data_IF_282182556729
#
_entry.id   IF_282182556729
#
_cell.length_a   1.000
_cell.length_b   1.000
_cell.length_c   1.000
_cell.angle_alpha   90.00
_cell.angle_beta   90.00
_cell.angle_gamma   90.00
#
_symmetry.space_group_name_H-M   'P 1'
#
loop_
_entity.id
_entity.type
_entity.pdbx_description
1 polymer ?
#
# COMPACT_ATOMS: atom_id res chain seq x y z
N UNK A 1 -16.25 57.39 11.46
CA UNK A 1 -15.26 56.39 12.91
C UNK A 1 -16.15 55.11 11.82
N UNK A 2 -15.10 54.55 11.74
CA UNK A 2 -15.34 53.28 11.27
C UNK A 2 -15.13 51.80 12.57
N UNK A 3 -16.57 51.29 12.18
CA UNK A 3 -16.81 50.30 13.05
C UNK A 3 -15.91 48.97 12.38
N UNK A 4 -14.57 49.02 12.93
CA UNK A 4 -14.10 47.63 12.52
C UNK A 4 -14.75 46.41 13.00
N UNK A 5 -15.41 45.52 12.74
CA UNK A 5 -15.88 44.51 12.28
C UNK A 5 -15.12 43.54 13.49
N UNK A 6 -15.16 43.60 14.58
CA UNK A 6 -14.89 42.73 15.65
C UNK A 6 -14.72 40.71 15.05
N UNK A 7 -14.09 40.56 14.28
CA UNK A 7 -13.93 39.59 13.66
C UNK A 7 -13.99 37.93 14.88
N UNK A 8 -14.92 37.72 15.05
CA UNK A 8 -15.09 36.46 16.21
C UNK A 8 -14.27 35.32 16.32
N UNK A 9 -13.31 35.81 17.01
CA UNK A 9 -12.12 34.85 17.43
C UNK A 9 -12.23 33.52 17.67
N UNK A 10 -11.63 32.48 17.24
CA UNK A 10 -11.99 31.06 16.74
C UNK A 10 -11.57 30.60 18.59
N UNK A 11 -11.73 29.33 18.70
CA UNK A 11 -11.47 28.91 20.03
C UNK A 11 -9.91 28.46 20.46
N UNK A 12 -8.97 28.62 19.36
CA UNK A 12 -7.06 28.41 19.41
C UNK A 12 -7.17 29.50 19.73
N UNK A 13 -7.10 30.84 19.16
CA UNK A 13 -7.02 32.43 19.45
C UNK A 13 -7.74 32.97 20.60
N UNK A 14 -8.71 32.33 20.95
CA UNK A 14 -9.07 32.30 22.17
C UNK A 14 -8.06 31.74 23.47
N UNK A 15 -7.55 30.51 23.32
CA UNK A 15 -6.23 29.91 24.06
C UNK A 15 -4.82 30.70 23.94
N UNK A 16 -4.51 31.47 22.77
CA UNK A 16 -3.65 32.04 22.67
C UNK A 16 -3.81 33.40 23.38
N UNK A 17 -4.95 34.09 23.79
CA UNK A 17 -4.81 35.15 24.40
C UNK A 17 -4.84 34.93 26.13
N UNK A 18 -5.48 33.76 26.31
CA UNK A 18 -5.81 33.30 27.67
C UNK A 18 -4.30 32.83 28.06
N UNK A 19 -2.96 32.11 27.21
CA UNK A 19 -1.88 31.92 27.66
C UNK A 19 -2.06 30.35 27.73
N UNK A 20 -3.08 29.77 27.16
CA UNK A 20 -3.50 28.04 27.52
C UNK A 20 -3.35 27.15 26.47
N UNK A 21 -2.66 27.58 25.40
CA UNK A 21 -2.45 26.86 24.08
C UNK A 21 -1.70 25.41 24.52
N UNK A 22 -0.39 25.83 25.39
CA UNK A 22 0.53 24.51 25.72
C UNK A 22 -0.57 23.34 26.41
N UNK A 23 -1.68 23.62 27.55
CA UNK A 23 -1.93 23.10 28.27
C UNK A 23 -3.29 22.29 27.05
N UNK A 24 -3.67 23.26 26.83
CA UNK A 24 -5.02 22.30 25.69
C UNK A 24 -4.34 21.77 24.78
N UNK A 25 -3.47 21.92 24.06
CA UNK A 25 -3.17 20.73 23.09
C UNK A 25 -2.47 19.77 23.77
N UNK A 26 -1.86 19.90 25.10
CA UNK A 26 -1.64 18.60 25.95
C UNK A 26 -2.88 17.51 26.14
N UNK A 27 -3.69 18.17 26.30
CA UNK A 27 -5.30 17.80 27.03
C UNK A 27 -5.34 16.84 25.53
N UNK A 28 -5.74 17.24 24.78
CA UNK A 28 -6.15 17.33 23.24
C UNK A 28 -4.95 15.50 23.18
N UNK A 29 -3.55 16.04 22.93
CA UNK A 29 -2.82 14.53 22.68
C UNK A 29 -2.79 13.64 23.74
N UNK A 30 -2.95 13.86 25.23
CA UNK A 30 -3.38 13.04 26.35
C UNK A 30 -5.01 12.20 26.19
N UNK A 31 -5.70 12.70 25.62
CA UNK A 31 -7.40 11.75 24.96
C UNK A 31 -6.61 10.94 23.65
N UNK A 32 -6.05 11.67 22.94
CA UNK A 32 -5.75 10.92 21.78
C UNK A 32 -5.01 9.49 22.06
N UNK A 33 -3.80 9.79 23.17
CA UNK A 33 -3.21 8.53 23.52
C UNK A 33 -4.08 7.90 23.91
N UNK A 34 -5.10 7.94 24.58
CA UNK A 34 -6.69 7.34 25.29
C UNK A 34 -7.11 6.59 24.36
N UNK A 35 -6.59 7.12 23.34
CA UNK A 35 -8.00 6.32 22.27
C UNK A 35 -9.09 6.76 21.81
N UNK A 36 -9.48 7.94 22.08
CA UNK A 36 -10.47 8.84 22.33
C UNK A 36 -10.90 9.53 20.77
N UNK A 37 -12.38 9.58 20.21
CA UNK A 37 -12.84 9.75 19.10
C UNK A 37 -12.31 11.30 18.71
N UNK A 38 -12.49 11.68 17.65
CA UNK A 38 -12.68 13.20 17.05
C UNK A 38 -13.97 13.72 18.01
N UNK A 39 -15.21 13.36 18.08
CA UNK A 39 -16.14 13.65 18.90
C UNK A 39 -16.21 13.43 20.29
N UNK A 40 -15.39 12.68 20.86
CA UNK A 40 -15.04 12.72 22.31
C UNK A 40 -14.19 13.81 22.94
N UNK A 41 -13.36 13.96 21.67
CA UNK A 41 -11.90 14.71 22.15
C UNK A 41 -13.05 16.73 22.08
N UNK A 42 -13.79 16.59 20.92
CA UNK A 42 -14.38 17.64 20.51
C UNK A 42 -15.23 18.46 21.80
N UNK A 43 -15.92 17.30 22.10
CA UNK A 43 -17.02 16.98 23.47
C UNK A 43 -16.42 17.80 24.74
N UNK A 44 -14.80 17.41 24.93
CA UNK A 44 -14.18 17.98 26.40
C UNK A 44 -13.87 19.63 26.32
N UNK A 45 -14.39 19.89 24.99
CA UNK A 45 -13.54 21.46 24.77
C UNK A 45 -15.19 22.11 24.47
N UNK A 46 -16.36 21.69 24.71
CA UNK A 46 -17.92 21.83 24.32
C UNK A 46 -18.09 21.90 22.55
N UNK A 47 -17.15 21.88 22.09
CA UNK A 47 -17.26 21.96 20.44
C UNK A 47 -17.73 20.84 19.36
N UNK A 48 -18.32 21.09 18.38
CA UNK A 48 -18.54 20.58 17.74
C UNK A 48 -17.56 19.85 17.19
N UNK A 49 -17.49 18.46 16.47
CA UNK A 49 -16.37 17.49 15.77
C UNK A 49 -15.98 18.27 14.57
N UNK A 50 -17.40 19.02 13.82
CA UNK A 50 -17.01 19.63 12.96
C UNK A 50 -16.02 20.99 12.64
N UNK A 51 -16.34 21.70 13.84
CA UNK A 51 -15.52 23.27 14.38
C UNK A 51 -13.84 22.51 14.46
N UNK A 52 -13.50 21.32 15.54
CA UNK A 52 -12.70 20.49 16.07
C UNK A 52 -11.88 20.19 14.46
N UNK A 53 -12.34 19.76 13.59
CA UNK A 53 -11.70 19.70 11.64
C UNK A 53 -11.19 20.80 11.41
N UNK A 54 -12.26 22.11 11.81
CA UNK A 54 -11.83 23.19 11.02
C UNK A 54 -10.47 23.90 11.93
N UNK A 55 -10.35 23.75 12.98
CA UNK A 55 -9.44 23.93 13.93
C UNK A 55 -8.44 23.37 13.74
N UNK A 56 -8.26 22.01 13.19
CA UNK A 56 -6.95 21.16 12.48
C UNK A 56 -6.58 22.18 11.64
N UNK A 57 -6.84 21.96 10.15
CA UNK A 57 -6.91 22.41 8.80
C UNK A 57 -6.33 24.12 9.54
N UNK A 58 -6.70 25.25 10.14
CA UNK A 58 -6.74 26.24 10.56
C UNK A 58 -5.09 26.65 11.57
N UNK A 59 -5.06 25.63 12.37
CA UNK A 59 -3.90 25.58 12.96
C UNK A 59 -3.11 24.34 13.29
N UNK A 60 -2.17 23.61 12.59
CA UNK A 60 -0.99 22.83 12.70
C UNK A 60 -0.80 22.31 13.84
N UNK A 61 -0.70 22.64 14.69
CA UNK A 61 -0.77 22.23 16.30
C UNK A 61 -1.27 21.81 16.75
N UNK A 62 -2.75 21.69 16.23
CA UNK A 62 -4.15 20.77 17.14
C UNK A 62 -3.79 19.78 16.06
N UNK A 63 -3.60 19.32 15.03
CA UNK A 63 -3.00 18.45 13.67
C UNK A 63 -1.57 17.31 14.25
N UNK A 64 -0.92 18.19 14.83
CA UNK A 64 -0.02 17.65 15.51
C UNK A 64 -0.02 16.90 16.44
N UNK A 65 -0.93 17.54 17.55
CA UNK A 65 -0.86 16.67 18.96
C UNK A 65 -2.10 15.87 18.57
N UNK A 66 -2.74 15.50 17.85
CA UNK A 66 -3.87 14.64 17.40
C UNK A 66 -3.23 13.23 17.13
N UNK A 67 -2.28 14.16 16.21
CA UNK A 67 -1.64 12.44 15.17
C UNK A 67 -0.35 11.65 16.31
N UNK A 68 0.36 12.86 17.35
CA UNK A 68 1.27 12.22 17.91
C UNK A 68 0.77 11.38 19.07
N UNK A 69 -0.17 11.78 19.75
CA UNK A 69 -1.31 10.49 20.67
C UNK A 69 -1.81 10.04 19.96
N UNK A 70 -2.11 9.90 18.40
CA UNK A 70 -2.57 8.30 18.41
C UNK A 70 -1.74 7.35 17.46
N UNK A 71 -0.20 8.06 17.14
CA UNK A 71 1.03 7.15 17.53
C UNK A 71 1.28 6.37 18.12
N UNK A 72 1.23 7.04 19.79
CA UNK A 72 1.23 6.30 21.03
C UNK A 72 0.55 5.19 20.65
N UNK A 73 -1.05 5.46 20.68
CA UNK A 73 -1.84 3.74 20.96
C UNK A 73 -1.35 2.92 19.61
N UNK A 74 -0.69 3.42 18.42
CA UNK A 74 -0.41 2.28 17.85
C UNK A 74 0.98 2.00 18.22
N UNK A 75 1.97 2.43 18.70
CA UNK A 75 2.86 1.84 19.10
C UNK A 75 2.58 0.88 20.49
N UNK A 76 1.94 1.16 21.72
CA UNK A 76 1.29 0.49 22.11
C UNK A 76 0.98 -1.17 21.70
N UNK A 77 -0.32 -0.59 20.76
CA UNK A 77 -0.36 -1.93 19.99
C UNK A 77 0.61 -2.92 19.65
N UNK A 78 1.36 -2.17 18.94
CA UNK A 78 2.66 -3.16 17.95
C UNK A 78 3.65 -3.53 19.65
N UNK A 79 3.59 -2.71 20.56
CA UNK A 79 4.39 -3.25 21.62
C UNK A 79 3.76 -4.58 22.46
N UNK A 80 2.20 -4.85 22.36
CA UNK A 80 1.36 -6.33 22.98
C UNK A 80 1.46 -6.72 22.02
N UNK A 81 1.61 -6.75 21.09
CA UNK A 81 1.69 -7.62 19.72
C UNK A 81 3.05 -8.48 19.40
N UNK A 82 4.16 -7.16 19.37
CA UNK A 82 5.69 -8.16 19.74
C UNK A 82 5.93 -9.12 21.20
N UNK A 83 5.38 -8.81 22.34
CA UNK A 83 5.36 -9.30 23.54
C UNK A 83 3.83 -10.86 23.26
N UNK A 84 3.23 -10.67 22.78
CA UNK A 84 2.48 -12.03 22.08
C UNK A 84 3.66 -13.10 21.09
N UNK A 85 3.51 -12.20 20.25
CA UNK A 85 5.02 -12.75 19.33
C UNK A 85 6.24 -13.75 20.14
N UNK A 86 7.09 -13.03 20.77
CA UNK A 86 7.74 -13.54 22.17
C UNK A 86 7.50 -14.03 23.06
N UNK A 87 6.31 -14.57 22.85
CA UNK A 87 5.61 -15.61 24.45
C UNK A 87 4.58 -17.18 23.32
N UNK A 88 4.98 -16.71 21.76
CA UNK A 88 4.82 -18.06 20.75
C UNK A 88 3.18 -18.37 20.50
N UNK A 89 2.73 -17.00 20.22
CA UNK A 89 1.57 -16.96 19.88
C UNK A 89 1.60 -17.03 18.32
N UNK A 90 0.78 -18.35 18.04
CA UNK A 90 0.93 -18.89 16.50
C UNK A 90 0.68 -17.73 15.75
N UNK A 91 -0.27 -17.11 15.76
CA UNK A 91 -1.21 -16.07 15.41
C UNK A 91 -0.90 -14.56 15.21
N UNK A 92 0.03 -14.42 15.76
CA UNK A 92 0.93 -13.03 16.16
C UNK A 92 2.10 -13.52 15.59
N UNK A 93 3.15 -14.07 15.48
CA UNK A 93 3.91 -14.73 14.68
C UNK A 93 3.77 -14.37 13.18
N UNK A 94 2.35 -15.05 12.75
CA UNK A 94 1.82 -15.37 11.29
C UNK A 94 1.47 -13.56 10.97
N UNK A 95 1.15 -12.82 11.61
CA UNK A 95 0.28 -11.79 11.48
C UNK A 95 2.13 -10.68 11.42
N UNK A 96 2.61 -10.83 12.45
CA UNK A 96 3.94 -9.87 12.27
C UNK A 96 4.60 -10.34 10.55
N UNK A 97 5.11 -11.42 10.76
CA UNK A 97 5.25 -12.21 9.15
C UNK A 97 4.80 -11.42 8.30
N UNK A 98 3.54 -11.27 8.16
CA UNK A 98 2.75 -10.98 7.16
C UNK A 98 3.34 -9.47 6.55
N UNK A 99 3.00 -8.57 8.15
CA UNK A 99 2.95 -7.54 7.83
C UNK A 99 4.38 -6.93 8.02
N UNK A 100 5.88 -7.22 8.62
CA UNK A 100 7.13 -6.98 8.35
C UNK A 100 7.81 -8.15 7.22
N UNK A 101 7.77 -9.15 6.94
CA UNK A 101 8.14 -9.60 6.33
C UNK A 101 7.62 -9.52 4.28
N UNK A 102 6.65 -8.79 4.21
CA UNK A 102 6.23 -7.95 3.34
C UNK A 102 5.93 -9.33 2.24
N UNK A 103 6.31 -9.35 0.60
CA UNK A 103 6.11 -9.79 -0.41
C UNK A 103 6.33 -11.37 -0.27
N UNK A 104 7.45 -11.96 0.84
CA UNK A 104 7.73 -12.74 0.98
C UNK A 104 6.70 -13.92 1.78
N UNK A 105 6.12 -13.41 2.84
CA UNK A 105 5.10 -13.86 3.46
C UNK A 105 3.40 -13.54 2.90
N UNK A 106 3.56 -12.61 2.39
CA UNK A 106 2.29 -12.33 1.33
C UNK A 106 1.46 -13.41 0.27
N UNK A 107 0.23 -13.69 0.72
CA UNK A 107 -0.88 -14.62 -0.46
C UNK A 107 -0.49 -14.03 -1.68
N UNK A 108 0.12 -15.33 -2.32
CA UNK A 108 0.85 -14.69 -4.03
C UNK A 108 -0.82 -14.87 -4.44
N UNK A 109 -1.02 -13.67 -5.40
CA UNK A 109 -2.46 -13.92 -6.10
C UNK A 109 -2.10 -14.50 -7.63
N UNK A 110 -2.20 -15.96 -7.74
CA UNK A 110 -2.43 -16.48 -9.25
C UNK A 110 -3.04 -15.93 -10.28
N UNK A 111 -2.55 -14.95 -10.86
CA UNK A 111 -3.22 -14.32 -11.72
C UNK A 111 -3.68 -15.50 -13.27
N UNK A 112 -4.76 -15.59 -13.60
CA UNK A 112 -4.97 -16.88 -14.67
C UNK A 112 -4.95 -15.32 -15.76
N UNK A 113 -4.11 -15.73 -16.54
CA UNK A 113 -4.32 -15.13 -18.16
C UNK A 113 -4.95 -15.68 -18.55
N UNK A 114 -6.66 -15.07 -18.96
CA UNK A 114 -7.36 -15.53 -19.90
C UNK A 114 -7.27 -15.06 -20.95
N UNK A 115 -6.20 -15.92 -21.78
CA UNK A 115 -5.99 -15.77 -23.13
C UNK A 115 -7.18 -15.13 -23.59
N UNK A 116 -7.76 -14.11 -23.76
CA UNK A 116 -9.12 -14.00 -25.06
C UNK A 116 -8.64 -13.47 -26.28
N UNK A 117 -7.96 -14.29 -27.02
CA UNK A 117 -7.15 -14.39 -28.46
C UNK A 117 -7.59 -15.81 -28.82
N UNK A 118 -8.14 -15.50 -30.45
CA UNK A 118 -8.09 -17.04 -31.16
C UNK A 118 -6.95 -17.35 -31.18
N UNK A 119 -5.92 -18.43 -31.19
CA UNK A 119 -4.73 -18.56 -31.58
C UNK A 119 -4.43 -18.29 -33.00
N UNK A 120 -3.78 -17.26 -33.46
CA UNK A 120 -2.99 -16.75 -34.73
C UNK A 120 -2.27 -18.29 -34.98
N UNK A 121 -2.42 -18.69 -36.08
CA UNK A 121 -1.23 -19.80 -36.09
C UNK A 121 -0.22 -18.99 -37.73
N UNK A 122 0.59 -18.42 -36.75
CA UNK A 122 1.77 -17.87 -37.63
C UNK A 122 2.37 -19.15 -38.18
N UNK A 123 2.01 -19.34 -39.86
CA UNK A 123 2.73 -20.62 -40.40
C UNK A 123 3.96 -19.45 -40.77
N UNK A 124 5.41 -19.87 -40.22
CA UNK A 124 6.69 -19.42 -41.04
C UNK A 124 6.70 -19.51 -42.75
N UNK A 125 6.73 -18.71 -43.23
CA UNK A 125 7.02 -18.85 -44.67
C UNK A 125 8.36 -18.95 -45.12
N UNK A 126 9.30 -20.09 -45.19
CA UNK A 126 10.17 -19.98 -45.59
C UNK A 126 10.63 -20.40 -46.88
N UNK A 127 10.91 -19.62 -47.95
CA UNK A 127 11.06 -19.75 -48.89
C UNK A 127 12.67 -20.55 -49.66
N UNK A 128 12.82 -21.94 -49.49
CA UNK A 128 13.77 -22.75 -49.47
C UNK A 128 14.03 -22.58 -51.19
N UNK A 129 15.01 -21.91 -51.17
CA UNK A 129 15.88 -21.88 -52.73
C UNK A 129 16.43 -23.01 -53.08
N UNK A 130 15.88 -23.80 -54.22
CA UNK A 130 16.83 -25.14 -54.26
C UNK A 130 17.58 -24.42 -55.68
N UNK A 131 18.88 -24.76 -55.92
CA UNK A 131 19.51 -24.32 -56.99
C UNK A 131 19.55 -25.36 -57.84
N UNK A 132 19.32 -24.88 -59.61
CA UNK A 132 19.07 -26.20 -60.50
C UNK A 132 20.28 -26.55 -60.53
N UNK A 133 20.26 -28.25 -60.54
CA UNK A 133 21.25 -29.23 -60.52
C UNK A 133 21.98 -29.28 -61.80
N UNK A 134 23.29 -28.62 -61.72
CA UNK A 134 23.73 -29.12 -63.10
C UNK A 134 24.09 -30.50 -63.56
N UNK A 135 23.28 -30.81 -64.78
CA UNK A 135 24.02 -32.07 -65.66
C UNK A 135 24.67 -32.39 -65.97
N UNK A 136 25.24 -33.66 -65.80
CA UNK A 136 26.35 -34.76 -65.66
C UNK A 136 27.13 -34.72 -65.14
N UNK A 137 27.45 -36.19 -64.35
CA UNK A 137 28.37 -36.82 -64.90
C UNK A 137 27.65 -38.28 -65.06
N UNK A 138 28.00 -39.23 -65.48
CA UNK A 138 27.15 -40.39 -66.16
C UNK A 138 28.71 -41.35 -64.93
N UNK A 139 28.20 -42.06 -64.10
CA UNK A 139 28.93 -43.06 -63.58
C UNK A 139 28.56 -44.41 -63.74
N UNK A 140 28.73 -45.25 -64.76
CA UNK A 140 28.95 -46.32 -65.08
C UNK A 140 29.13 -47.70 -63.70
N UNK A 141 28.37 -48.64 -63.21
CA UNK A 141 28.76 -49.70 -62.95
C UNK A 141 27.56 -50.74 -62.92
N UNK A 142 28.54 -51.66 -63.13
CA UNK A 142 27.32 -53.58 -63.72
C UNK A 142 26.38 -53.61 -62.55
N UNK A 143 25.18 -53.87 -62.78
CA UNK A 143 24.67 -55.27 -62.25
C UNK A 143 25.22 -56.49 -61.98
N UNK A 144 25.87 -57.08 -61.27
CA UNK A 144 26.08 -58.30 -60.71
C UNK A 144 24.98 -58.79 -59.20
N UNK A 145 24.04 -59.44 -59.28
CA UNK A 145 23.53 -60.46 -58.38
C UNK A 145 22.33 -61.15 -58.74
N UNK A 146 22.21 -62.15 -59.23
CA UNK A 146 20.99 -63.26 -58.81
C UNK A 146 19.93 -63.77 -60.01
N UNK A 147 20.18 -65.08 -60.18
CA UNK A 147 18.85 -65.61 -61.11
C UNK A 147 19.39 -67.05 -60.70
N UNK A 148 18.88 -67.86 -60.05
CA UNK A 148 18.38 -69.36 -59.72
C UNK A 148 19.07 -70.18 -60.58
N UNK A 149 19.56 -71.20 -60.11
CA UNK A 149 19.35 -72.76 -60.10
C UNK A 149 21.07 -73.12 -61.11
#
# INVERSE_FOLDING_TARGET
MSDAKRQRKDLFEQWVEAGEVENNLAIIQSLSMQGKSMEEIADVFDITRRTLQKLQKEHPALEKAIKAGRLSVVAMCQNKLMERVSSGDTTAIIYALKVYGGDFFNDRKAVEAKITGTPVSVQPQVQIYLPERDSEVGDAREKKDGKNQ
#
